data_IF_037938086313
#
_entry.id   IF_037938086313
#
_cell.length_a   1.000
_cell.length_b   1.000
_cell.length_c   1.000
_cell.angle_alpha   90.00
_cell.angle_beta   90.00
_cell.angle_gamma   90.00
#
_symmetry.space_group_name_H-M   'P 1'
#
loop_
_entity.id
_entity.type
_entity.pdbx_description
1 polymer ?
#
# COMPACT_ATOMS: atom_id res chain seq x y z
N UNK A 1 4.24 -15.92 0.13
CA UNK A 1 3.27 -15.87 1.51
C UNK A 1 2.02 -15.31 0.97
N UNK A 2 0.87 -15.79 1.25
CA UNK A 2 -0.28 -14.94 1.22
C UNK A 2 -1.55 -15.01 2.37
N UNK A 3 -2.20 -14.37 2.41
CA UNK A 3 -3.41 -14.27 3.45
C UNK A 3 -2.93 -13.14 4.67
N UNK A 4 -3.96 -12.93 5.55
CA UNK A 4 -4.19 -11.98 6.52
C UNK A 4 -3.32 -13.19 7.75
N UNK A 5 -2.18 -12.05 8.24
CA UNK A 5 -1.61 -12.72 9.70
C UNK A 5 -1.70 -11.49 10.66
N UNK A 6 -2.19 -12.11 11.68
CA UNK A 6 -2.33 -11.42 13.20
C UNK A 6 -1.38 -11.63 13.92
N UNK A 7 -0.39 -11.24 14.36
CA UNK A 7 0.98 -10.82 15.23
C UNK A 7 0.63 -10.55 16.30
N UNK A 8 0.34 -11.46 17.67
CA UNK A 8 0.49 -10.75 19.11
C UNK A 8 1.69 -11.04 19.72
N UNK A 9 2.13 -10.20 20.41
CA UNK A 9 3.54 -10.10 21.14
C UNK A 9 3.33 -9.52 22.34
N UNK A 10 3.41 -10.48 23.46
CA UNK A 10 3.40 -10.10 24.87
C UNK A 10 4.23 -10.33 25.78
N UNK A 11 4.18 -9.73 26.95
CA UNK A 11 5.16 -10.00 27.69
C UNK A 11 4.20 -9.41 29.56
N UNK A 12 4.75 -9.58 29.79
CA UNK A 12 4.17 -9.15 31.94
C UNK A 12 3.45 -8.02 31.66
N UNK A 13 4.24 -6.90 30.83
CA UNK A 13 3.85 -5.06 31.05
C UNK A 13 3.47 -4.84 29.38
N UNK A 14 3.04 -5.32 28.73
CA UNK A 14 3.22 -4.71 27.06
C UNK A 14 2.80 -5.81 26.55
N UNK A 15 1.63 -5.58 25.68
CA UNK A 15 0.83 -6.05 24.67
C UNK A 15 1.15 -5.63 23.33
N UNK A 16 1.50 -6.09 22.31
CA UNK A 16 1.43 -5.52 20.96
C UNK A 16 0.74 -6.20 19.66
N UNK A 17 -0.38 -5.60 19.66
CA UNK A 17 -0.78 -6.48 17.87
C UNK A 17 -0.91 -5.75 16.92
N UNK A 18 -0.23 -6.53 16.00
CA UNK A 18 -0.26 -6.21 14.52
C UNK A 18 -1.24 -7.15 13.18
N UNK A 19 -2.05 -6.65 12.21
CA UNK A 19 -2.34 -7.14 11.21
C UNK A 19 -1.82 -6.81 10.37
N UNK A 20 -1.50 -8.12 8.93
CA UNK A 20 -0.44 -7.64 8.18
C UNK A 20 -1.32 -8.39 7.08
N UNK A 21 -1.45 -7.47 5.64
CA UNK A 21 -2.09 -7.92 4.75
C UNK A 21 -1.10 -7.78 3.89
N UNK A 22 -0.21 -7.55 3.86
CA UNK A 22 0.90 -7.25 2.68
C UNK A 22 2.07 -7.79 2.85
N UNK A 23 2.95 -8.11 1.68
CA UNK A 23 4.25 -8.39 1.91
C UNK A 23 5.18 -7.34 2.49
N UNK A 24 4.69 -6.18 2.11
CA UNK A 24 6.00 -5.14 2.75
C UNK A 24 4.87 -4.39 3.87
N UNK A 25 4.92 -3.89 4.98
CA UNK A 25 4.27 -3.35 5.77
C UNK A 25 5.58 -2.04 6.56
N UNK A 26 4.97 -0.82 6.33
CA UNK A 26 5.92 -0.18 7.18
C UNK A 26 5.30 0.38 8.35
N UNK A 27 6.08 0.16 9.59
CA UNK A 27 5.77 0.46 11.04
C UNK A 27 6.51 2.07 11.17
N UNK A 28 5.72 3.21 11.27
CA UNK A 28 5.76 4.43 11.41
C UNK A 28 5.83 4.89 13.01
N UNK A 29 5.69 6.23 13.14
CA UNK A 29 5.10 6.80 14.67
C UNK A 29 6.61 7.64 14.98
N UNK A 30 5.76 8.31 16.15
CA UNK A 30 6.78 8.87 17.10
C UNK A 30 7.68 7.85 17.74
N UNK A 31 8.54 8.55 18.34
CA UNK A 31 9.31 8.23 19.72
C UNK A 31 9.15 7.30 20.81
N UNK A 32 9.33 6.50 21.46
CA UNK A 32 8.34 5.77 22.89
C UNK A 32 6.72 5.68 22.53
N UNK A 33 6.53 5.29 21.17
CA UNK A 33 5.82 4.27 20.83
C UNK A 33 5.90 3.15 20.99
N UNK A 34 6.86 2.27 21.11
CA UNK A 34 7.35 0.72 21.82
C UNK A 34 7.54 0.30 20.45
N UNK A 35 8.05 0.80 19.50
CA UNK A 35 8.23 0.38 17.94
C UNK A 35 9.82 -0.43 18.47
N UNK A 36 11.11 0.04 18.92
CA UNK A 36 12.19 -0.75 19.43
C UNK A 36 11.59 -1.76 20.54
N UNK A 37 11.09 -1.54 21.28
CA UNK A 37 10.57 -2.78 22.07
C UNK A 37 9.95 -3.84 21.71
N UNK A 38 9.19 -3.70 21.03
CA UNK A 38 8.57 -4.72 20.06
C UNK A 38 9.65 -5.82 19.29
N UNK A 39 11.22 -5.37 18.70
CA UNK A 39 11.53 -5.58 17.71
C UNK A 39 12.49 -6.45 19.13
N UNK A 40 12.91 -5.45 20.02
CA UNK A 40 13.73 -6.51 21.12
C UNK A 40 12.96 -7.29 21.64
N UNK A 41 11.84 -7.90 22.13
CA UNK A 41 10.96 -8.86 22.66
C UNK A 41 11.06 -9.41 21.58
N UNK A 42 10.96 -9.29 19.71
CA UNK A 42 10.81 -10.48 19.26
C UNK A 42 12.34 -10.96 19.59
N UNK A 43 13.58 -10.25 19.12
CA UNK A 43 14.88 -10.74 19.55
C UNK A 43 14.92 -11.52 20.23
N UNK A 44 14.35 -11.26 21.67
CA UNK A 44 14.79 -11.69 23.20
C UNK A 44 14.32 -13.34 22.52
N UNK A 45 12.52 -13.35 21.92
CA UNK A 45 12.52 -14.74 21.91
C UNK A 45 12.63 -15.62 20.91
N UNK A 46 13.81 -15.21 19.74
CA UNK A 46 14.42 -15.54 18.69
C UNK A 46 15.68 -16.12 20.00
N UNK A 47 16.49 -15.59 20.73
CA UNK A 47 17.20 -15.72 21.16
C UNK A 47 17.16 -17.01 22.47
N UNK A 48 15.99 -17.12 23.02
CA UNK A 48 15.87 -17.50 24.59
C UNK A 48 14.62 -18.21 24.50
N UNK A 49 13.89 -17.95 23.67
CA UNK A 49 12.70 -18.57 23.58
C UNK A 49 11.57 -18.40 24.81
N UNK A 50 10.60 -19.50 25.47
CA UNK A 50 9.89 -18.72 26.07
C UNK A 50 10.44 -18.30 27.41
N UNK A 51 12.13 -18.87 27.71
CA UNK A 51 12.83 -17.98 28.99
C UNK A 51 12.83 -16.80 28.80
N UNK A 52 12.59 -16.12 27.73
CA UNK A 52 12.76 -14.54 27.27
C UNK A 52 11.22 -13.74 28.15
N UNK A 53 10.75 -14.69 28.72
CA UNK A 53 9.38 -13.54 29.16
C UNK A 53 8.83 -12.94 28.41
N UNK A 54 8.99 -13.35 27.03
CA UNK A 54 8.11 -13.40 26.20
C UNK A 54 7.03 -14.36 24.93
N UNK A 55 5.90 -14.05 24.78
CA UNK A 55 4.90 -14.95 24.35
C UNK A 55 4.74 -14.21 22.77
N UNK A 56 4.93 -15.42 21.65
CA UNK A 56 4.36 -15.02 19.75
C UNK A 56 3.18 -15.82 19.76
N UNK A 57 2.20 -14.78 19.73
CA UNK A 57 0.86 -15.55 18.74
C UNK A 57 1.11 -15.17 17.57
N UNK A 58 0.81 -15.67 16.26
CA UNK A 58 1.35 -15.70 15.01
C UNK A 58 0.97 -16.99 14.46
N UNK A 59 0.30 -17.40 13.42
CA UNK A 59 0.27 -18.54 12.42
C UNK A 59 1.90 -18.63 11.36
N UNK A 60 2.50 -17.71 11.38
CA UNK A 60 3.89 -17.60 10.82
C UNK A 60 4.67 -17.44 11.71
N UNK A 61 6.01 -17.75 11.22
CA UNK A 61 6.80 -17.42 12.49
C UNK A 61 7.54 -16.39 12.25
N UNK A 62 7.66 -15.56 13.28
CA UNK A 62 8.33 -14.03 13.20
C UNK A 62 9.71 -13.89 13.35
N UNK A 63 10.67 -13.23 13.02
CA UNK A 63 12.26 -13.46 13.14
C UNK A 63 12.76 -11.72 12.46
N UNK A 64 13.63 -11.56 13.43
CA UNK A 64 14.41 -10.22 13.41
C UNK A 64 15.73 -10.18 12.68
N UNK A 65 15.14 -8.91 11.55
CA UNK A 65 16.66 -9.21 10.56
C UNK A 65 17.43 -7.72 10.37
N UNK A 66 18.73 -8.08 11.12
CA UNK A 66 19.80 -6.93 11.49
C UNK A 66 21.31 -7.25 10.99
N UNK A 67 21.78 -5.88 11.24
CA UNK A 67 23.31 -6.16 11.39
C UNK A 67 23.82 -6.51 9.57
N UNK A 68 25.27 -6.02 9.29
CA UNK A 68 25.59 -6.31 7.93
C UNK A 68 25.78 -7.69 7.49
N UNK A 69 25.51 -9.21 7.95
CA UNK A 69 25.50 -9.74 7.18
C UNK A 69 23.78 -10.39 6.92
N UNK A 70 23.08 -9.39 6.71
CA UNK A 70 21.53 -9.43 6.70
C UNK A 70 21.06 -10.24 5.49
N UNK A 71 21.72 -9.98 4.03
CA UNK A 71 21.86 -10.80 3.03
C UNK A 71 22.16 -12.75 3.37
N UNK A 72 22.78 -12.89 4.05
CA UNK A 72 23.15 -13.98 4.24
C UNK A 72 22.19 -14.91 5.40
N UNK A 73 21.54 -14.45 6.23
CA UNK A 73 20.60 -14.12 7.18
C UNK A 73 19.26 -14.61 6.36
N UNK A 74 19.53 -13.79 5.25
CA UNK A 74 17.68 -13.19 4.63
C UNK A 74 17.87 -14.91 3.54
N UNK A 75 18.84 -15.47 3.15
CA UNK A 75 18.79 -16.99 2.47
C UNK A 75 18.26 -18.14 3.21
N UNK A 76 18.30 -17.99 4.34
CA UNK A 76 17.32 -19.31 5.17
C UNK A 76 16.38 -19.10 5.53
N UNK A 77 15.60 -17.70 5.30
CA UNK A 77 14.35 -17.25 5.55
C UNK A 77 13.41 -17.37 4.85
N UNK A 78 12.39 -18.30 5.16
CA UNK A 78 11.40 -18.56 4.26
C UNK A 78 9.82 -18.52 4.79
N UNK A 79 9.11 -18.17 4.52
CA UNK A 79 7.38 -18.66 4.64
C UNK A 79 7.43 -17.60 6.01
N UNK A 80 8.28 -16.47 6.49
CA UNK A 80 7.99 -15.73 7.55
C UNK A 80 7.75 -14.52 7.79
N UNK A 81 7.47 -14.08 8.67
CA UNK A 81 7.30 -12.60 8.85
C UNK A 81 8.45 -12.28 9.67
N UNK A 82 9.26 -11.16 8.67
CA UNK A 82 10.43 -10.79 9.37
C UNK A 82 10.10 -8.86 9.31
N UNK A 83 10.93 -8.90 10.70
CA UNK A 83 11.00 -7.65 11.35
C UNK A 83 12.41 -6.87 11.11
N UNK A 84 12.53 -5.95 10.47
CA UNK A 84 13.52 -5.29 10.43
C UNK A 84 14.04 -3.44 11.17
N UNK A 85 14.49 -3.52 12.24
CA UNK A 85 14.54 -2.32 13.11
C UNK A 85 15.05 -0.89 12.65
N UNK A 86 14.61 0.26 13.17
CA UNK A 86 15.17 1.57 13.02
C UNK A 86 16.50 1.83 12.73
N UNK A 87 17.20 2.43 12.18
CA UNK A 87 18.83 2.22 11.42
C UNK A 87 19.46 1.14 11.12
N UNK A 88 18.66 0.26 10.71
CA UNK A 88 19.13 -0.67 9.78
C UNK A 88 19.64 -0.20 8.08
N UNK A 89 20.62 0.39 7.73
CA UNK A 89 21.12 1.60 6.50
C UNK A 89 20.78 0.43 5.62
N UNK A 90 20.61 -0.88 5.41
CA UNK A 90 20.78 -1.66 3.83
C UNK A 90 19.10 -1.44 3.67
N UNK A 91 18.47 -1.23 4.93
CA UNK A 91 16.39 -0.96 4.08
C UNK A 91 16.32 -0.66 3.05
N UNK A 92 17.05 1.01 3.14
CA UNK A 92 16.86 2.06 1.96
C UNK A 92 17.72 1.75 0.47
N UNK A 93 18.88 0.30 0.74
CA UNK A 93 19.05 0.20 -0.31
C UNK A 93 18.72 -0.51 -2.07
N UNK A 94 18.88 -0.64 -3.14
CA UNK A 94 18.66 -1.15 -4.26
C UNK A 94 18.94 -3.07 -4.34
N UNK A 95 19.81 -3.19 -3.29
CA UNK A 95 20.13 -4.84 -3.42
C UNK A 95 19.48 -5.35 -2.00
N UNK A 96 18.71 -4.84 -1.01
CA UNK A 96 17.79 -5.41 -0.12
C UNK A 96 16.67 -5.19 -0.81
N UNK A 97 16.31 -4.39 -2.14
CA UNK A 97 14.82 -4.39 -2.56
C UNK A 97 15.02 -5.13 -3.14
N UNK A 98 15.48 -5.91 -3.95
CA UNK A 98 16.02 -6.84 -5.23
C UNK A 98 16.05 -8.75 -4.23
N UNK A 99 16.72 -8.67 -3.17
CA UNK A 99 16.80 -9.17 -2.43
C UNK A 99 15.63 -9.91 -1.93
N UNK A 100 14.79 -9.11 -1.57
CA UNK A 100 13.17 -9.45 -0.98
C UNK A 100 12.13 -9.66 -2.19
N UNK A 101 12.27 -9.42 -3.08
CA UNK A 101 11.77 -9.87 -4.44
C UNK A 101 11.68 -11.09 -4.76
N UNK A 102 12.39 -12.03 -4.46
CA UNK A 102 12.87 -13.19 -4.48
C UNK A 102 12.22 -14.23 -3.16
N UNK A 103 11.50 -13.46 -2.41
CA UNK A 103 11.68 -14.49 -1.49
C UNK A 103 10.04 -14.53 -1.02
N UNK A 104 9.21 -15.49 -0.26
CA UNK A 104 7.69 -15.20 -0.23
C UNK A 104 7.56 -15.14 1.22
N UNK A 105 8.61 -14.03 1.69
CA UNK A 105 8.40 -13.52 3.35
C UNK A 105 7.27 -11.88 2.98
N UNK A 106 6.66 -11.79 4.32
CA UNK A 106 6.15 -10.52 4.58
C UNK A 106 7.24 -9.71 5.64
N UNK A 107 7.51 -8.40 4.76
CA UNK A 107 8.33 -7.56 6.17
C UNK A 107 7.77 -6.28 6.56
N UNK A 108 8.20 -6.37 7.95
CA UNK A 108 7.75 -5.29 8.60
C UNK A 108 8.57 -4.48 9.10
N UNK A 109 9.02 -3.38 8.26
CA UNK A 109 10.31 -2.33 8.81
C UNK A 109 9.80 -1.26 9.33
N UNK A 110 10.58 -1.13 9.99
CA UNK A 110 10.32 0.14 10.91
C UNK A 110 11.10 1.22 10.63
N UNK A 111 10.55 2.18 10.52
CA UNK A 111 11.65 3.72 10.05
C UNK A 111 10.99 4.36 9.86
N UNK A 112 11.56 5.96 9.79
CA UNK A 112 10.85 7.05 9.86
C UNK A 112 11.08 7.58 8.25
N UNK A 113 11.88 6.80 7.41
CA UNK A 113 12.53 7.30 6.14
C UNK A 113 11.44 6.67 5.04
N UNK A 114 10.67 7.07 3.78
CA UNK A 114 10.64 7.30 3.01
C UNK A 114 11.41 5.98 2.03
N UNK A 115 10.81 5.04 1.67
CA UNK A 115 12.16 3.61 0.98
C UNK A 115 11.34 3.99 -0.43
N UNK A 116 11.80 4.95 -1.38
CA UNK A 116 11.45 5.14 -2.92
C UNK A 116 11.60 4.03 -3.50
N UNK A 117 13.07 2.80 -2.48
CA UNK A 117 13.17 1.71 -3.27
C UNK A 117 12.23 0.33 -3.75
N UNK A 118 11.51 0.77 -2.47
CA UNK A 118 10.44 -0.20 -2.30
C UNK A 118 8.53 0.24 -2.73
N UNK A 119 7.84 -0.61 -3.67
CA UNK A 119 6.55 -0.27 -3.76
C UNK A 119 5.45 -0.89 -2.59
N UNK A 120 5.77 0.06 -1.46
CA UNK A 120 4.79 -0.11 -0.33
C UNK A 120 3.34 0.48 -0.70
N UNK A 121 2.17 0.14 -0.04
CA UNK A 121 1.07 0.70 -0.06
C UNK A 121 1.07 1.69 1.11
N UNK A 122 0.08 2.71 0.72
CA UNK A 122 -0.58 3.53 1.23
C UNK A 122 -1.45 3.10 2.46
N UNK A 123 -1.90 2.14 2.23
CA UNK A 123 -2.76 0.98 3.37
C UNK A 123 -1.72 0.59 4.57
N UNK A 124 -0.50 0.10 3.94
CA UNK A 124 0.66 -0.72 4.72
C UNK A 124 1.33 0.34 5.74
N UNK A 125 0.94 1.55 5.56
CA UNK A 125 1.74 2.37 6.46
C UNK A 125 0.99 2.49 8.16
N UNK A 126 1.67 1.99 9.05
CA UNK A 126 0.84 1.70 10.23
C UNK A 126 1.82 2.39 11.39
N UNK A 127 0.75 3.02 12.20
CA UNK A 127 1.94 3.81 13.50
C UNK A 127 1.00 2.55 14.67
N UNK A 128 1.60 2.65 16.08
CA UNK A 128 1.38 2.13 17.19
C UNK A 128 0.70 2.71 17.96
N UNK A 129 -0.60 2.32 18.18
CA UNK A 129 -1.39 3.57 19.25
C UNK A 129 -1.47 2.02 20.31
N UNK A 130 -1.44 2.92 21.79
CA UNK A 130 -1.87 2.49 22.96
C UNK A 130 -3.25 2.84 22.92
N UNK A 131 -4.00 1.79 23.02
CA UNK A 131 -5.68 1.05 22.73
C UNK A 131 -5.76 1.44 25.03
N UNK A 132 -5.43 0.69 25.44
CA UNK A 132 -5.80 0.45 26.85
C UNK A 132 -4.52 0.54 28.02
N UNK A 133 -4.56 0.39 29.17
CA UNK A 133 -4.22 -0.09 30.29
C UNK A 133 -4.92 -0.44 30.95
N UNK A 134 -4.61 -2.28 31.31
CA UNK A 134 -5.38 -2.91 32.06
C UNK A 134 -4.78 -3.54 33.02
N UNK A 135 -4.71 -3.98 34.28
CA UNK A 135 -4.13 -4.24 35.29
C UNK A 135 -2.45 -4.83 35.39
N UNK A 136 -1.97 -3.39 35.15
CA UNK A 136 -0.10 -2.80 35.12
C UNK A 136 0.36 -3.45 33.51
N UNK A 137 -0.95 -3.33 32.88
CA UNK A 137 -0.49 -4.19 31.33
C UNK A 137 -1.24 -2.94 30.35
N UNK A 138 0.47 -2.33 29.63
CA UNK A 138 -0.38 -1.93 28.17
C UNK A 138 -0.56 -2.18 27.15
N UNK A 139 -1.68 -1.90 26.63
CA UNK A 139 -2.23 -2.79 24.97
C UNK A 139 -1.75 -1.33 24.35
N UNK A 140 -1.05 -2.32 22.52
CA UNK A 140 -0.91 -1.65 21.80
C UNK A 140 -0.93 -2.10 20.30
N UNK A 141 -1.50 -1.33 19.52
CA UNK A 141 -2.35 -1.88 18.04
C UNK A 141 -1.74 -1.00 17.35
N UNK A 142 -1.60 -1.72 15.87
CA UNK A 142 -1.22 -0.90 14.74
C UNK A 142 -1.85 -0.53 14.36
N UNK A 143 -2.23 0.44 13.42
CA UNK A 143 -3.30 1.42 12.83
C UNK A 143 -3.40 1.70 11.76
N UNK A 144 -3.63 1.87 10.13
CA UNK A 144 -2.95 2.79 9.07
C UNK A 144 -3.15 4.16 9.73
N UNK A 145 -2.21 4.61 9.40
CA UNK A 145 -1.52 6.13 9.52
C UNK A 145 -2.90 6.82 8.62
N UNK A 146 -3.15 6.83 7.06
CA UNK A 146 -3.85 7.39 6.20
C UNK A 146 -5.25 7.11 6.02
N UNK A 147 -6.01 6.14 6.83
CA UNK A 147 -6.80 5.89 6.77
C UNK A 147 -8.03 6.82 6.44
N UNK A 148 -8.14 7.85 7.11
CA UNK A 148 -9.21 8.65 6.77
C UNK A 148 -9.39 9.19 5.18
N UNK A 149 -7.98 9.37 4.24
CA UNK A 149 -7.73 9.65 2.96
C UNK A 149 -8.76 8.75 2.40
N UNK A 150 -8.42 7.66 2.53
CA UNK A 150 -9.42 7.14 1.77
C UNK A 150 -10.77 7.00 1.36
N UNK A 151 -11.36 7.78 2.52
CA UNK A 151 -13.23 8.18 2.85
C UNK A 151 -12.92 9.63 1.89
N UNK A 152 -12.41 10.31 1.20
CA UNK A 152 -12.60 11.23 0.91
C UNK A 152 -13.79 11.42 -0.59
N UNK A 153 -15.02 11.42 -0.01
CA UNK A 153 -15.90 11.87 -1.09
C UNK A 153 -15.84 13.15 -1.77
N UNK A 154 -14.95 12.99 -2.57
CA UNK A 154 -14.56 14.24 -3.69
C UNK A 154 -15.91 14.25 -4.69
N UNK A 155 -16.50 15.17 -5.01
CA UNK A 155 -17.60 15.49 -6.14
C UNK A 155 -16.16 15.67 -7.29
N UNK A 156 -16.64 15.20 -8.77
CA UNK A 156 -15.74 15.48 -9.79
C UNK A 156 -16.26 17.29 -10.45
N UNK A 157 -17.65 17.58 -9.89
CA UNK A 157 -18.09 18.63 -10.17
C UNK A 157 -17.32 19.72 -9.16
N UNK A 158 -16.88 19.60 -8.28
CA UNK A 158 -16.17 20.40 -7.23
C UNK A 158 -14.38 20.69 -7.68
N UNK A 159 -14.46 20.15 -9.13
CA UNK A 159 -12.72 19.62 -9.30
C UNK A 159 -12.60 20.56 -10.03
N UNK A 160 -10.93 21.02 -10.51
CA UNK A 160 -10.97 21.97 -11.24
C UNK A 160 -10.13 20.80 -12.05
N UNK A 161 -9.11 20.40 -11.84
CA UNK A 161 -8.03 19.96 -12.65
C UNK A 161 -7.68 18.20 -11.90
N UNK A 162 -7.89 17.20 -12.88
CA UNK A 162 -6.88 16.22 -12.46
C UNK A 162 -5.99 15.90 -12.55
N UNK A 163 -5.01 15.57 -11.93
CA UNK A 163 -3.38 15.14 -12.31
C UNK A 163 -3.46 13.48 -11.75
N UNK A 164 -3.19 13.05 -12.72
CA UNK A 164 -2.64 11.51 -13.06
C UNK A 164 -1.40 10.79 -12.71
N UNK A 165 -0.80 9.97 -12.19
CA UNK A 165 0.28 9.52 -12.19
C UNK A 165 1.00 9.15 -13.07
N UNK A 166 0.01 8.25 -14.12
CA UNK A 166 0.66 7.63 -15.02
C UNK A 166 0.37 8.76 -16.78
N UNK A 167 1.05 8.23 -17.63
CA UNK A 167 0.88 9.34 -19.07
C UNK A 167 0.35 8.01 -19.87
N UNK A 168 -0.12 7.11 -19.72
CA UNK A 168 -0.98 6.12 -20.38
C UNK A 168 -2.34 5.56 -20.12
N UNK A 169 -2.52 4.39 -19.54
CA UNK A 169 -3.82 3.99 -19.83
C UNK A 169 -5.04 4.82 -19.05
N UNK A 170 -4.15 5.22 -17.53
CA UNK A 170 -4.92 5.57 -16.54
C UNK A 170 -5.27 7.64 -16.76
N UNK A 171 -3.76 7.80 -17.64
CA UNK A 171 -4.18 9.05 -18.14
C UNK A 171 -5.22 9.41 -19.19
N UNK A 172 -5.48 8.07 -20.16
CA UNK A 172 -6.24 8.00 -20.65
C UNK A 172 -7.86 7.79 -20.86
N UNK A 173 -7.95 7.16 -19.43
CA UNK A 173 -9.54 6.95 -19.12
C UNK A 173 -9.57 8.24 -18.30
N UNK A 174 -8.83 8.60 -17.45
CA UNK A 174 -9.40 10.13 -16.11
C UNK A 174 -9.25 11.32 -17.51
N UNK A 175 -8.68 11.34 -18.63
CA UNK A 175 -8.83 12.40 -19.71
C UNK A 175 -10.50 12.15 -20.23
N UNK A 176 -10.78 11.33 -20.51
CA UNK A 176 -12.15 10.63 -20.58
C UNK A 176 -12.90 11.16 -20.16
N UNK A 177 -12.65 11.19 -18.71
CA UNK A 177 -13.54 10.83 -17.60
C UNK A 177 -13.86 12.82 -17.39
N UNK A 178 -12.94 13.46 -17.33
CA UNK A 178 -12.63 14.92 -17.48
C UNK A 178 -13.50 15.63 -18.16
N UNK A 179 -13.42 15.50 -19.57
CA UNK A 179 -13.54 15.65 -20.95
C UNK A 179 -15.51 15.70 -20.47
N UNK A 180 -16.21 14.95 -19.77
CA UNK A 180 -17.50 14.72 -19.24
C UNK A 180 -17.68 15.81 -18.27
N UNK A 181 -16.45 16.14 -17.41
CA UNK A 181 -17.17 17.40 -16.36
C UNK A 181 -16.83 18.61 -16.51
N UNK A 182 -16.10 18.53 -17.82
CA UNK A 182 -15.99 19.64 -18.18
C UNK A 182 -14.41 20.19 -17.63
N UNK A 183 -13.40 19.16 -16.97
CA UNK A 183 -12.53 19.03 -15.96
C UNK A 183 -11.15 18.82 -16.71
N UNK A 184 -10.07 19.46 -17.04
CA UNK A 184 -8.52 19.22 -17.86
C UNK A 184 -8.44 18.12 -17.09
N UNK A 185 -7.71 17.05 -17.64
CA UNK A 185 -6.72 16.03 -17.06
C UNK A 185 -4.71 16.45 -17.74
N UNK A 186 -4.06 16.34 -16.74
CA UNK A 186 -2.70 16.26 -16.68
C UNK A 186 -2.33 15.30 -16.22
N UNK A 187 -0.97 14.59 -16.57
CA UNK A 187 -0.50 13.32 -15.99
C UNK A 187 1.19 13.94 -15.59
N UNK A 188 1.50 13.72 -14.69
CA UNK A 188 2.88 13.70 -14.41
C UNK A 188 3.70 12.62 -14.69
N UNK A 189 3.41 12.04 -15.58
CA UNK A 189 3.79 11.01 -16.24
C UNK A 189 5.39 10.47 -15.30
N UNK A 190 5.00 9.71 -14.19
CA UNK A 190 5.41 9.37 -12.80
C UNK A 190 5.19 9.37 -11.10
N UNK A 191 4.99 8.83 -10.78
CA UNK A 191 4.75 9.43 -9.12
C UNK A 191 5.80 10.05 -8.17
N UNK A 192 7.19 9.86 -8.91
CA UNK A 192 7.90 10.86 -8.43
C UNK A 192 7.99 12.19 -8.80
N UNK A 193 6.83 12.71 -10.02
CA UNK A 193 6.95 13.95 -10.25
C UNK A 193 5.64 14.67 -9.80
N UNK A 194 4.63 13.49 -8.89
CA UNK A 194 3.19 14.75 -8.50
C UNK A 194 3.70 15.52 -7.62
N UNK A 195 4.86 15.42 -6.61
CA UNK A 195 5.06 16.62 -5.25
C UNK A 195 5.16 17.61 -5.84
N UNK A 196 6.49 17.72 -6.80
CA UNK A 196 6.80 19.28 -8.20
C UNK A 196 5.39 19.84 -8.75
N UNK A 197 4.66 18.98 -9.17
CA UNK A 197 3.80 19.47 -10.40
C UNK A 197 2.79 20.22 -9.39
N UNK A 198 2.40 19.10 -7.78
CA UNK A 198 1.20 19.68 -7.08
C UNK A 198 1.84 21.21 -6.32
N UNK A 199 2.85 21.35 -6.22
CA UNK A 199 2.93 22.39 -5.01
C UNK A 199 2.85 23.66 -5.72
N UNK A 200 3.35 24.08 -7.24
CA UNK A 200 2.71 25.48 -7.66
C UNK A 200 1.14 25.29 -7.46
N UNK A 201 0.14 24.41 -7.36
CA UNK A 201 -1.43 24.65 -7.87
C UNK A 201 -1.97 24.01 -6.50
N UNK A 202 -0.97 23.91 -4.99
CA UNK A 202 -1.53 22.94 -4.04
C UNK A 202 -2.74 23.97 -3.49
N UNK A 203 -3.04 25.36 -4.10
CA UNK A 203 -4.25 25.95 -3.54
C UNK A 203 -5.46 26.13 -4.68
N UNK A 204 -5.30 25.53 -5.74
CA UNK A 204 -6.12 25.10 -6.73
C UNK A 204 -6.82 23.57 -6.15
N UNK A 205 -7.94 23.98 -6.57
CA UNK A 205 -9.54 22.47 -6.36
C UNK A 205 -8.38 21.23 -7.74
N UNK A 206 -7.36 20.55 -7.04
CA UNK A 206 -6.73 19.69 -7.83
C UNK A 206 -6.77 17.95 -7.20
N UNK A 207 -7.63 16.94 -8.09
CA UNK A 207 -7.63 15.81 -7.84
C UNK A 207 -6.41 14.86 -8.21
N UNK A 208 -5.14 14.52 -7.36
CA UNK A 208 -4.42 13.67 -7.79
C UNK A 208 -5.02 11.90 -7.65
N UNK A 209 -4.50 11.96 -8.65
CA UNK A 209 -4.85 10.26 -9.04
C UNK A 209 -3.85 8.96 -8.93
N UNK A 210 -3.45 8.50 -8.27
CA UNK A 210 -2.00 7.78 -7.93
C UNK A 210 -2.69 6.19 -7.27
N UNK A 211 -1.72 5.08 -8.16
CA UNK A 211 -1.86 3.82 -7.54
C UNK A 211 -1.85 3.53 -6.19
N UNK A 212 -2.89 3.59 -5.28
CA UNK A 212 -2.55 3.50 -3.74
C UNK A 212 -1.80 1.89 -3.62
N UNK A 213 -1.49 1.29 -4.05
CA UNK A 213 -0.65 -0.09 -3.83
C UNK A 213 0.62 0.13 -3.75
N UNK A 214 1.18 1.38 -4.75
CA UNK A 214 2.91 1.66 -5.03
C UNK A 214 2.92 2.97 -4.29
N UNK A 215 1.79 3.48 -3.99
CA UNK A 215 2.38 5.26 -3.58
C UNK A 215 3.11 5.79 -2.27
N UNK A 216 2.94 4.51 -1.97
CA UNK A 216 3.26 4.45 0.27
C UNK A 216 4.60 5.53 0.06
N UNK A 217 5.55 5.28 -0.53
CA UNK A 217 6.87 6.33 -0.46
C UNK A 217 6.70 7.50 -0.51
N UNK A 218 5.66 8.33 -1.45
CA UNK A 218 5.36 9.65 -1.70
C UNK A 218 5.05 10.21 -0.87
N UNK A 219 3.70 9.22 -0.23
CA UNK A 219 3.01 9.99 0.90
C UNK A 219 3.23 10.92 2.35
N UNK A 220 4.11 10.85 2.72
CA UNK A 220 4.88 11.66 3.77
C UNK A 220 4.71 12.96 3.47
N UNK A 221 5.38 12.97 2.24
CA UNK A 221 5.69 14.74 1.21
C UNK A 221 4.35 15.36 1.19
N UNK A 222 3.88 14.29 0.70
CA UNK A 222 2.01 15.14 -0.07
C UNK A 222 1.65 14.92 1.08
N UNK A 223 1.06 14.34 2.41
CA UNK A 223 0.39 14.47 3.25
C UNK A 223 0.83 15.49 4.23
N UNK A 224 2.64 16.08 3.85
CA UNK A 224 2.68 17.26 4.50
C UNK A 224 1.97 18.64 3.67
N UNK A 225 2.48 18.70 2.84
CA UNK A 225 1.24 19.78 2.00
C UNK A 225 -0.39 19.52 1.71
N UNK A 226 -0.44 18.58 2.22
CA UNK A 226 -1.96 18.54 2.54
C UNK A 226 -2.47 19.76 4.09
N UNK A 227 -1.09 19.16 4.82
CA UNK A 227 -1.42 20.23 5.94
C UNK A 227 -1.33 21.58 5.77
N UNK A 228 -1.00 21.96 5.05
CA UNK A 228 -0.86 23.26 4.74
C UNK A 228 -2.00 24.20 4.64
N UNK A 229 -2.45 24.96 5.63
CA UNK A 229 -3.83 25.97 5.62
C UNK A 229 -3.96 26.72 4.11
N UNK A 230 -3.15 26.60 2.87
CA UNK A 230 -3.88 27.21 1.31
C UNK A 230 -3.65 26.15 0.70
N UNK A 231 -3.67 24.57 1.41
CA UNK A 231 -3.90 23.18 0.73
C UNK A 231 -5.19 22.97 0.31
N UNK A 232 -5.56 22.96 -1.21
CA UNK A 232 -7.01 22.50 -1.64
C UNK A 232 -7.22 21.27 -2.32
N UNK A 233 -5.63 20.80 -2.91
CA UNK A 233 -5.89 19.53 -3.53
C UNK A 233 -6.72 17.89 -2.41
N UNK A 234 -7.11 17.27 -3.46
CA UNK A 234 -7.49 16.07 -2.78
C UNK A 234 -6.29 14.72 -3.42
N UNK A 235 -6.52 13.97 -2.39
CA UNK A 235 -6.24 12.60 -3.08
C UNK A 235 -6.93 11.25 -3.55
N UNK A 236 -6.83 10.90 -4.19
CA UNK A 236 -8.00 9.37 -4.85
C UNK A 236 -6.60 8.47 -5.29
N UNK A 237 -6.30 7.49 -4.28
CA UNK A 237 -5.50 6.14 -4.50
C UNK A 237 -6.14 5.23 -4.12
N UNK A 238 -6.69 4.42 -5.26
CA UNK A 238 -6.94 2.89 -5.33
C UNK A 238 -6.33 2.03 -5.66
N UNK A 239 -6.24 0.99 -5.68
CA UNK A 239 -5.14 -0.18 -5.33
C UNK A 239 -4.39 0.29 -6.49
N UNK A 240 -4.77 -0.01 -8.21
CA UNK A 240 -4.47 0.57 -9.15
C UNK A 240 -5.57 0.88 -10.25
N UNK A 241 -5.68 1.16 -11.45
CA UNK A 241 -6.12 1.41 -12.55
C UNK A 241 -6.59 -0.10 -12.89
N UNK A 242 -6.14 -1.06 -13.02
CA UNK A 242 -6.53 -2.24 -13.17
C UNK A 242 -7.73 -2.60 -11.74
N UNK A 243 -7.46 -2.28 -11.01
CA UNK A 243 -8.16 -2.80 -10.01
C UNK A 243 -9.64 -2.11 -10.25
N UNK A 244 -9.44 -1.23 -10.66
CA UNK A 244 -10.93 0.36 -11.06
C UNK A 244 -11.43 -0.40 -11.71
N UNK A 245 -10.53 -0.57 -12.71
CA UNK A 245 -11.27 -1.78 -14.20
C UNK A 245 -12.43 -2.87 -13.74
N UNK A 246 -11.59 -4.16 -12.99
CA UNK A 246 -12.43 -5.11 -12.57
C UNK A 246 -13.29 -4.94 -11.54
N UNK A 247 -12.84 -3.52 -10.44
CA UNK A 247 -14.06 -3.63 -9.50
C UNK A 247 -15.23 -3.00 -10.34
N UNK A 248 -15.58 -2.02 -11.60
CA UNK A 248 -16.58 -2.05 -12.38
C UNK A 248 -17.33 -3.30 -13.05
N UNK A 249 -16.94 -4.46 -12.60
CA UNK A 249 -17.64 -5.20 -12.89
C UNK A 249 -17.94 -5.82 -14.33
N UNK A 250 -16.85 -5.15 -15.44
CA UNK A 250 -17.36 -5.21 -16.83
C UNK A 250 -17.28 -6.58 -17.89
N UNK A 251 -16.41 -7.41 -16.94
CA UNK A 251 -16.18 -8.65 -17.38
C UNK A 251 -17.50 -9.57 -16.79
N UNK A 252 -18.30 -9.80 -15.88
CA UNK A 252 -19.08 -10.04 -15.33
C UNK A 252 -18.49 -11.89 -14.52
N UNK A 253 -17.84 -11.91 -13.92
CA UNK A 253 -17.03 -13.10 -13.20
C UNK A 253 -16.89 -12.68 -11.79
N UNK A 254 -17.91 -13.74 -11.38
CA UNK A 254 -18.11 -13.78 -9.76
C UNK A 254 -16.93 -13.82 -8.67
N UNK A 255 -15.69 -14.63 -9.91
CA UNK A 255 -14.61 -15.03 -9.30
C UNK A 255 -13.66 -13.78 -8.68
N UNK A 256 -13.47 -12.97 -9.95
CA UNK A 256 -13.05 -11.61 -9.81
C UNK A 256 -13.07 -11.13 -8.48
N UNK A 257 -14.86 -10.70 -8.32
CA UNK A 257 -15.45 -10.09 -7.39
C UNK A 257 -14.77 -10.95 -5.87
N UNK A 258 -14.77 -11.74 -6.12
CA UNK A 258 -14.19 -12.94 -4.76
C UNK A 258 -12.92 -12.37 -4.32
N UNK A 259 -12.08 -12.22 -5.42
CA UNK A 259 -10.31 -11.81 -5.35
C UNK A 259 -10.16 -10.38 -5.07
N UNK A 260 -11.32 -9.13 -5.53
CA UNK A 260 -10.86 -8.11 -5.05
C UNK A 260 -11.63 -7.81 -3.45
N UNK A 261 -12.71 -8.62 -2.83
CA UNK A 261 -13.01 -8.50 -1.55
C UNK A 261 -12.26 -9.07 -0.81
N UNK A 262 -10.98 -10.09 -1.30
CA UNK A 262 -10.17 -10.46 -0.23
C UNK A 262 -8.41 -11.03 -1.00
N UNK A 263 -8.45 -9.85 -1.26
CA UNK A 263 -7.05 -9.81 -2.42
C UNK A 263 -5.82 -10.70 -1.56
N UNK A 264 -5.78 -9.93 -0.28
CA UNK A 264 -4.23 -11.26 0.01
C UNK A 264 -4.74 -12.44 0.08
N UNK A 265 -5.86 -13.10 0.05
CA UNK A 265 -5.67 -14.66 -0.09
C UNK A 265 -5.36 -15.00 -1.22
N UNK A 266 -5.29 -14.21 -1.96
CA UNK A 266 -5.07 -14.81 -3.97
C UNK A 266 -3.45 -14.13 -4.21
N UNK A 267 -3.06 -13.23 -3.35
CA UNK A 267 -1.79 -12.82 -3.74
C UNK A 267 -1.05 -13.13 -3.48
N UNK A 268 0.43 -14.21 -4.04
CA UNK A 268 0.93 -14.75 -3.32
C UNK A 268 2.59 -13.59 -3.42
N UNK A 269 3.41 -13.39 -2.40
CA UNK A 269 4.50 -12.68 -2.19
C UNK A 269 5.73 -13.00 -3.19
N UNK A 270 5.72 -14.09 -3.12
CA UNK A 270 6.70 -14.46 -4.24
C UNK A 270 6.35 -14.48 -5.78
N UNK A 271 5.28 -14.42 -5.86
CA UNK A 271 4.58 -13.62 -7.55
C UNK A 271 4.90 -12.57 -7.82
N UNK A 272 4.35 -12.11 -6.94
CA UNK A 272 3.69 -10.57 -7.00
C UNK A 272 4.54 -9.42 -5.82
N UNK A 273 5.19 -8.67 -5.95
CA UNK A 273 6.12 -7.88 -5.08
C UNK A 273 5.16 -6.35 -5.01
N UNK A 274 4.21 -5.94 -5.69
CA UNK A 274 2.89 -5.13 -5.53
C UNK A 274 1.61 -5.94 -5.65
N UNK A 275 0.44 -5.40 -5.37
CA UNK A 275 -1.00 -5.71 -5.35
C UNK A 275 -1.20 -5.07 -6.93
N UNK A 276 -0.41 -3.81 -7.27
CA UNK A 276 -0.37 -3.30 -8.79
C UNK A 276 -0.36 -3.96 -9.33
N UNK A 277 0.65 -5.00 -9.54
CA UNK A 277 1.11 -6.09 -10.49
C UNK A 277 0.35 -7.19 -10.36
N UNK A 278 -0.42 -7.30 -9.40
CA UNK A 278 -1.33 -8.54 -9.63
C UNK A 278 -2.46 -8.26 -10.37
N UNK A 279 -3.17 -6.84 -10.13
CA UNK A 279 -4.36 -6.89 -10.67
C UNK A 279 -3.97 -6.62 -12.02
N UNK A 280 -2.72 -6.23 -12.95
CA UNK A 280 -2.54 -5.93 -14.30
C UNK A 280 -2.05 -7.31 -14.63
N UNK A 281 -1.57 -8.14 -14.29
CA UNK A 281 -1.92 -9.16 -14.69
C UNK A 281 -3.31 -9.82 -14.74
N UNK A 282 -3.81 -10.05 -13.52
CA UNK A 282 -5.26 -10.68 -13.75
C UNK A 282 -6.05 -10.02 -14.88
N UNK A 283 -6.07 -8.36 -14.82
CA UNK A 283 -6.90 -8.20 -16.15
C UNK A 283 -6.56 -8.67 -17.85
N UNK A 284 -5.19 -8.43 -17.44
CA UNK A 284 -4.31 -8.87 -19.03
C UNK A 284 -4.84 -10.31 -19.40
N UNK A 285 -4.63 -11.39 -18.43
CA UNK A 285 -4.88 -13.07 -18.37
C UNK A 285 -6.65 -13.16 -18.45
N UNK A 286 -7.68 -11.91 -17.76
CA UNK A 286 -8.89 -11.99 -18.20
C UNK A 286 -9.29 -12.11 -19.82
N UNK A 287 -8.63 -10.82 -19.98
CA UNK A 287 -9.40 -9.94 -21.19
C UNK A 287 -8.15 -10.57 -22.28
N UNK A 288 -7.23 -11.55 -22.40
CA UNK A 288 -6.62 -11.97 -23.68
C UNK A 288 -7.16 -12.68 -24.48
N UNK A 289 -8.09 -12.99 -24.48
CA UNK A 289 -9.06 -13.72 -25.51
C UNK A 289 -10.02 -12.94 -26.10
N UNK A 290 -10.42 -11.61 -25.54
CA UNK A 290 -11.51 -10.96 -25.60
C UNK A 290 -10.72 -9.88 -26.78
N UNK A 291 -10.78 -9.74 -27.93
CA UNK A 291 -10.22 -8.50 -28.69
C UNK A 291 -10.54 -7.33 -28.66
N UNK A 292 -11.80 -7.09 -27.99
CA UNK A 292 -12.45 -5.04 -28.11
C UNK A 292 -11.91 -4.82 -26.90
N UNK A 293 -11.87 -6.00 -25.70
CA UNK A 293 -11.58 -5.44 -24.12
C UNK A 293 -10.16 -5.95 -23.83
N UNK A 294 -9.35 -6.84 -24.83
CA UNK A 294 -7.92 -6.84 -24.75
C UNK A 294 -7.24 -5.70 -23.82
N UNK A 295 -6.96 -6.16 -22.74
CA UNK A 295 -6.15 -5.08 -21.50
C UNK A 295 -4.94 -4.81 -22.37
N UNK A 296 -4.34 -3.47 -22.68
CA UNK A 296 -2.84 -2.97 -22.56
C UNK A 296 -2.75 -1.86 -22.01
N UNK A 297 -1.74 -2.01 -21.34
CA UNK A 297 -1.32 -1.14 -20.45
C UNK A 297 -0.39 0.28 -21.13
N UNK A 298 0.08 0.38 -22.52
CA UNK A 298 0.13 1.51 -22.63
C UNK A 298 -0.67 2.45 -23.61
N UNK A 299 -2.36 1.29 -24.09
CA UNK A 299 -3.43 2.11 -24.82
C UNK A 299 -4.28 1.59 -24.38
N UNK A 300 -5.24 2.17 -23.69
CA UNK A 300 -6.17 1.56 -23.05
C UNK A 300 -7.30 0.87 -24.32
N UNK A 301 -8.04 0.08 -24.54
CA UNK A 301 -9.12 -0.01 -25.70
C UNK A 301 -10.29 0.76 -25.25
N UNK A 302 -10.88 1.01 -26.70
CA UNK A 302 -12.30 2.09 -27.22
C UNK A 302 -13.18 1.93 -25.63
N UNK A 303 -13.00 0.71 -25.63
CA UNK A 303 -14.27 -0.49 -24.86
C UNK A 303 -14.44 0.02 -23.72
N UNK A 304 -13.22 0.24 -22.56
CA UNK A 304 -13.06 1.15 -21.32
C UNK A 304 -13.54 2.58 -21.20
N UNK A 305 -13.42 3.53 -22.18
CA UNK A 305 -13.60 4.83 -23.08
C UNK A 305 -15.06 4.88 -23.42
N UNK A 306 -15.82 3.92 -23.12
CA UNK A 306 -17.08 4.31 -23.72
C UNK A 306 -18.10 4.64 -22.58
N UNK A 307 -18.73 5.90 -22.75
CA UNK A 307 -19.71 6.22 -21.80
C UNK A 307 -20.76 5.48 -20.75
N UNK A 308 -21.32 4.25 -21.47
CA UNK A 308 -21.75 3.43 -20.37
C UNK A 308 -21.09 2.96 -19.33
N UNK A 309 -19.92 2.59 -19.46
CA UNK A 309 -19.14 2.05 -18.33
C UNK A 309 -17.99 2.87 -17.98
N UNK A 310 -17.44 4.29 -18.33
CA UNK A 310 -16.83 4.99 -17.00
C UNK A 310 -18.41 5.36 -16.38
N UNK A 311 -19.74 5.25 -16.40
CA UNK A 311 -20.49 5.77 -15.60
C UNK A 311 -20.83 4.82 -14.78
N UNK A 312 -20.11 3.29 -14.62
CA UNK A 312 -19.91 2.48 -13.76
C UNK A 312 -19.15 2.34 -12.73
N UNK A 313 -17.84 2.82 -13.56
CA UNK A 313 -16.84 3.43 -12.51
C UNK A 313 -16.90 4.80 -11.83
N UNK A 314 -18.04 5.50 -12.35
CA UNK A 314 -18.45 6.32 -11.16
C UNK A 314 -19.49 6.28 -10.18
N UNK A 315 -20.36 5.26 -10.37
CA UNK A 315 -21.57 5.27 -9.61
C UNK A 315 -21.31 3.91 -8.15
N UNK A 316 -20.31 3.13 -8.48
CA UNK A 316 -19.40 2.18 -7.95
C UNK A 316 -18.60 2.81 -6.86
N UNK A 317 -18.36 4.15 -6.79
CA UNK A 317 -17.72 5.20 -6.13
C UNK A 317 -18.02 6.23 -6.22
N UNK A 318 -18.16 6.85 -5.49
CA UNK A 318 -18.56 8.34 -4.89
C UNK A 318 -17.13 8.42 -4.41
N UNK A 319 -16.14 9.11 -5.56
CA UNK A 319 -14.53 9.11 -5.71
C UNK A 319 -14.90 10.91 -4.54
#
# INVERSE_FOLDING_TARGET
MKGKHKIEVRSKRIVFTIELERNITILRGDSATGKTTLVEMLSAYENYGRKSGVTIVCDKMCRVLSGALWEAQLKDIQDTIVFVDEGSTFVSSLDFARAIQRTDNYYVLVTREDLSTLPYSVNAILELKKTTSRFKRTYNKAYPIYDSLSASNVQLGDVEKLLTEDANSGYQLFTKVGEKYGVVCISAAGKDNIKQMIFPMKSEKVLVIADGAAFGPQMNDIYRLMQEDSAKFSLYLPESLEWLLLKADLLGQPDVLEILQHPADFIESSEFFSWERFFTNLLEQRTKDIPYMRYDKGKLPEFYLQDRKSTRLNSSHRL
#
